data_IF_576911756052
#
_entry.id   IF_576911756052
#
_cell.length_a   1.000
_cell.length_b   1.000
_cell.length_c   1.000
_cell.angle_alpha   90.00
_cell.angle_beta   90.00
_cell.angle_gamma   90.00
#
_symmetry.space_group_name_H-M   'P 1'
#
loop_
_entity.id
_entity.type
_entity.pdbx_description
1 polymer ?
#
# COMPACT_ATOMS: atom_id res chain seq x y z
N UNK A 1 -12.41 18.96 -1.53
CA UNK A 1 -11.77 19.63 -0.49
C UNK A 1 -10.44 20.08 -1.72
N UNK A 2 -9.95 21.36 -1.20
CA UNK A 2 -8.93 22.28 -1.91
C UNK A 2 -7.68 21.94 -1.17
N UNK A 3 -6.94 21.43 -2.02
CA UNK A 3 -5.12 20.88 -1.52
C UNK A 3 -4.62 22.49 -1.28
N UNK A 4 -3.09 22.23 -0.91
CA UNK A 4 -2.32 23.99 -0.65
C UNK A 4 -1.96 24.93 -2.23
N UNK A 5 -2.42 24.46 -3.31
CA UNK A 5 -2.40 25.01 -4.27
C UNK A 5 -3.42 25.88 -4.51
N UNK A 6 -5.21 25.59 -3.46
CA UNK A 6 -6.07 25.62 -4.41
C UNK A 6 -6.81 25.02 -5.09
N UNK A 7 -6.40 23.39 -5.45
CA UNK A 7 -7.05 22.70 -6.69
C UNK A 7 -7.71 22.06 -6.01
N UNK A 8 -9.09 21.27 -6.47
CA UNK A 8 -9.73 20.56 -5.47
C UNK A 8 -9.21 19.23 -6.15
N UNK A 9 -8.96 18.47 -5.17
CA UNK A 9 -9.76 17.17 -4.80
C UNK A 9 -10.56 16.19 -5.00
N UNK A 10 -10.30 15.28 -6.23
CA UNK A 10 -11.60 14.44 -6.24
C UNK A 10 -11.94 13.23 -6.86
N UNK A 11 -12.43 12.23 -7.20
CA UNK A 11 -12.68 11.10 -7.53
C UNK A 11 -11.38 9.91 -6.72
N UNK A 12 -10.88 9.10 -7.22
CA UNK A 12 -9.97 7.84 -6.48
C UNK A 12 -8.68 8.34 -7.07
N UNK A 13 -7.52 8.63 -6.28
CA UNK A 13 -6.25 8.84 -6.42
C UNK A 13 -5.52 8.37 -5.32
N UNK A 14 -4.19 8.65 -5.51
CA UNK A 14 -3.12 8.53 -4.15
C UNK A 14 -3.09 6.84 -3.91
N UNK A 15 -2.78 6.57 -5.11
CA UNK A 15 -2.33 4.83 -5.00
C UNK A 15 -3.35 3.93 -4.30
N UNK A 16 -4.54 4.68 -3.37
CA UNK A 16 -5.21 3.44 -3.24
C UNK A 16 -5.94 2.51 -4.14
N UNK A 17 -5.89 1.15 -3.62
CA UNK A 17 -6.55 -0.05 -4.19
C UNK A 17 -8.23 -0.04 -3.64
N UNK A 18 -9.14 -0.56 -4.87
CA UNK A 18 -10.43 -1.08 -4.24
C UNK A 18 -10.78 -2.28 -3.76
N UNK A 19 -11.17 -2.24 -2.74
CA UNK A 19 -11.70 -3.92 -2.43
C UNK A 19 -12.46 -4.09 -3.39
N UNK A 20 -12.64 -5.94 -3.72
CA UNK A 20 -13.52 -6.47 -4.44
C UNK A 20 -13.59 -7.69 -4.06
N UNK A 21 -14.78 -8.02 -3.73
CA UNK A 21 -14.95 -9.49 -3.31
C UNK A 21 -16.21 -10.03 -3.21
N UNK A 22 -16.74 -11.06 -3.22
CA UNK A 22 -17.83 -12.11 -3.38
C UNK A 22 -18.83 -11.89 -1.83
N UNK A 23 -20.13 -11.22 -1.81
CA UNK A 23 -20.67 -11.82 -0.31
C UNK A 23 -22.24 -11.42 -1.20
N UNK A 24 -22.99 -12.61 -0.83
CA UNK A 24 -24.42 -12.96 -0.89
C UNK A 24 -25.15 -12.86 -2.07
N UNK A 25 -24.08 -13.71 -3.11
CA UNK A 25 -24.02 -13.50 -4.27
C UNK A 25 -24.30 -12.23 -5.54
N UNK A 26 -23.57 -11.22 -4.57
CA UNK A 26 -23.27 -10.04 -5.35
C UNK A 26 -22.06 -9.27 -5.04
N UNK A 27 -21.34 -9.07 -6.06
CA UNK A 27 -19.39 -8.73 -6.36
C UNK A 27 -19.40 -7.71 -5.65
N UNK A 28 -19.26 -6.77 -4.55
CA UNK A 28 -19.00 -5.54 -3.96
C UNK A 28 -18.22 -5.50 -4.59
N UNK A 29 -17.69 -3.52 -4.49
CA UNK A 29 -16.32 -3.30 -4.62
C UNK A 29 -16.91 -1.89 -3.88
N UNK A 30 -15.78 -1.63 -2.81
CA UNK A 30 -15.46 -0.54 -1.89
C UNK A 30 -14.26 0.04 -1.85
N UNK A 31 -14.67 1.30 -1.98
CA UNK A 31 -13.03 2.16 -1.84
C UNK A 31 -13.27 3.58 -1.01
N UNK A 32 -12.60 4.12 -0.40
CA UNK A 32 -12.33 5.26 0.11
C UNK A 32 -12.03 6.20 -0.99
N UNK A 33 -12.38 7.97 -0.71
CA UNK A 33 -12.50 8.65 -1.97
C UNK A 33 -12.06 10.28 -1.32
N UNK A 34 -11.27 10.47 -2.57
CA UNK A 34 -11.08 12.07 -2.11
C UNK A 34 -12.18 13.02 -1.52
N UNK A 35 -13.29 12.52 -2.13
CA UNK A 35 -14.71 13.26 -1.45
C UNK A 35 -14.49 12.75 0.12
N UNK A 36 -13.90 12.79 0.62
CA UNK A 36 -14.24 12.26 2.41
C UNK A 36 -15.28 10.81 2.48
N UNK A 37 -15.36 9.77 1.51
CA UNK A 37 -16.59 8.87 2.00
C UNK A 37 -15.71 7.46 1.78
N UNK A 38 -16.37 6.61 2.01
CA UNK A 38 -16.42 5.10 1.72
C UNK A 38 -17.38 4.88 0.97
N UNK A 39 -17.46 4.37 -0.39
CA UNK A 39 -18.29 4.24 -0.86
C UNK A 39 -18.66 2.26 -1.22
N UNK A 40 -19.53 1.87 -1.16
CA UNK A 40 -20.45 0.35 -0.81
C UNK A 40 -21.13 0.46 -2.38
N UNK A 41 -20.13 -0.36 -3.38
CA UNK A 41 -21.25 -0.04 -4.73
C UNK A 41 -20.88 -1.51 -5.10
N UNK A 42 -22.14 -2.32 -5.86
CA UNK A 42 -22.02 -3.29 -6.55
C UNK A 42 -21.22 -3.32 -7.51
N UNK A 43 -20.24 -4.11 -8.10
CA UNK A 43 -19.33 -4.29 -9.13
C UNK A 43 -19.92 -4.60 -10.23
N UNK A 44 -20.68 -4.83 -10.83
CA UNK A 44 -20.97 -5.04 -11.72
C UNK A 44 -22.13 -4.09 -12.42
N UNK A 45 -22.81 -3.53 -11.43
CA UNK A 45 -23.96 -2.55 -11.97
C UNK A 45 -23.57 -0.88 -11.82
N UNK A 46 -22.63 -0.71 -10.77
CA UNK A 46 -22.15 0.56 -10.12
C UNK A 46 -23.06 1.20 -9.06
N UNK A 47 -24.56 0.14 -8.97
CA UNK A 47 -25.28 0.90 -7.74
C UNK A 47 -25.16 0.64 -6.28
N UNK A 48 -25.95 1.63 -5.66
CA UNK A 48 -25.22 1.88 -4.01
C UNK A 48 -25.53 0.59 -3.54
N UNK A 49 -25.12 0.16 -2.73
CA UNK A 49 -25.46 -0.98 -2.18
C UNK A 49 -25.64 -0.48 -0.46
N UNK A 50 -24.71 0.44 0.05
CA UNK A 50 -25.21 0.91 1.37
C UNK A 50 -24.61 2.36 1.01
N UNK A 51 -25.16 3.18 2.13
CA UNK A 51 -24.93 4.62 1.66
C UNK A 51 -23.44 4.96 2.19
N UNK A 52 -22.69 5.70 1.34
CA UNK A 52 -22.08 6.31 1.61
C UNK A 52 -21.43 6.55 3.10
N UNK A 53 -20.01 6.05 3.82
CA UNK A 53 -19.74 6.70 5.10
C UNK A 53 -18.88 7.46 4.65
N UNK A 54 -19.46 8.95 5.39
CA UNK A 54 -18.53 10.25 5.27
C UNK A 54 -17.60 10.09 6.64
N UNK A 55 -16.51 10.72 5.94
CA UNK A 55 -15.66 11.00 7.06
C UNK A 55 -15.44 12.43 7.10
N UNK A 56 -14.38 12.98 7.86
CA UNK A 56 -14.42 14.79 8.22
C UNK A 56 -13.36 14.77 7.36
N UNK A 57 -12.36 14.48 6.65
CA UNK A 57 -11.42 14.50 5.59
C UNK A 57 -11.36 13.33 4.41
N UNK A 58 -10.35 13.16 3.54
CA UNK A 58 -10.21 12.69 2.24
C UNK A 58 -9.79 11.55 2.86
N UNK A 59 -9.76 10.24 1.97
CA UNK A 59 -9.26 8.62 2.22
C UNK A 59 -8.52 8.74 1.15
N UNK A 60 -7.11 8.60 1.22
CA UNK A 60 -6.10 8.21 0.58
C UNK A 60 -5.73 6.67 0.31
N UNK A 61 -5.41 5.96 1.06
CA UNK A 61 -5.35 4.89 1.24
C UNK A 61 -6.10 3.69 0.45
N UNK A 62 -5.63 2.52 0.67
CA UNK A 62 -6.60 1.57 0.47
C UNK A 62 -7.63 1.38 1.48
N UNK A 63 -8.49 0.28 1.45
CA UNK A 63 -10.06 0.03 2.02
C UNK A 63 -9.29 -1.95 2.45
N UNK A 64 -9.31 -2.20 3.10
CA UNK A 64 -9.14 -4.10 3.69
C UNK A 64 -10.58 -4.66 3.58
N UNK A 65 -11.03 -5.61 3.28
CA UNK A 65 -11.97 -6.35 3.94
C UNK A 65 -11.59 -7.25 4.34
N UNK A 66 -12.37 -7.76 5.86
CA UNK A 66 -12.19 -9.04 6.52
C UNK A 66 -11.48 -10.11 5.54
N UNK A 67 -10.03 -10.79 5.96
CA UNK A 67 -10.05 -12.05 5.27
C UNK A 67 -10.66 -13.21 5.61
N UNK A 68 -11.33 -13.38 6.80
CA UNK A 68 -11.95 -14.22 7.50
C UNK A 68 -13.18 -14.66 7.42
N UNK A 69 -13.95 -12.86 6.46
CA UNK A 69 -15.53 -13.16 6.14
C UNK A 69 -15.88 -12.70 7.04
N UNK A 70 -15.53 -12.01 8.53
CA UNK A 70 -16.38 -11.26 9.02
C UNK A 70 -16.96 -10.01 8.27
N UNK A 71 -17.84 -9.38 8.41
CA UNK A 71 -18.50 -8.33 7.41
C UNK A 71 -18.22 -6.95 8.27
N UNK A 72 -16.61 -6.76 7.54
CA UNK A 72 -15.99 -5.65 8.67
C UNK A 72 -15.20 -4.99 7.32
N UNK A 73 -15.10 -3.92 7.50
CA UNK A 73 -14.04 -3.34 7.03
C UNK A 73 -13.44 -2.57 7.32
N UNK A 74 -11.73 -2.40 7.07
CA UNK A 74 -10.57 -1.78 7.73
C UNK A 74 -10.40 -0.32 6.67
N UNK A 75 -10.49 0.63 7.28
CA UNK A 75 -9.30 1.84 6.30
C UNK A 75 -8.98 3.06 7.45
N UNK A 76 -8.00 4.04 6.89
CA UNK A 76 -7.37 4.95 7.73
C UNK A 76 -8.11 6.28 6.98
N UNK A 77 -7.96 7.55 7.12
CA UNK A 77 -8.35 8.30 6.82
C UNK A 77 -7.52 9.77 6.95
N UNK A 78 -7.51 10.87 6.01
CA UNK A 78 -6.64 12.25 6.46
C UNK A 78 -7.30 13.14 8.10
N UNK A 79 -8.67 12.45 7.74
CA UNK A 79 -9.04 12.81 9.59
C UNK A 79 -8.51 12.01 10.83
N UNK A 80 -7.57 11.63 10.63
CA UNK A 80 -6.31 10.70 12.01
C UNK A 80 -6.64 9.99 12.26
N UNK A 81 -8.35 9.04 12.16
CA UNK A 81 -8.77 8.01 12.52
C UNK A 81 -8.47 6.93 11.55
N UNK A 82 -8.16 6.09 12.04
CA UNK A 82 -8.25 4.08 11.86
C UNK A 82 -9.44 3.78 11.76
N UNK A 83 -10.41 3.05 11.09
CA UNK A 83 -11.60 2.65 11.23
C UNK A 83 -12.07 1.29 11.05
N UNK A 84 -12.87 0.43 12.03
CA UNK A 84 -13.22 -0.73 11.92
C UNK A 84 -14.77 -0.29 11.51
N UNK A 85 -15.49 -0.39 10.36
CA UNK A 85 -16.37 -0.46 9.92
C UNK A 85 -17.48 -1.73 9.59
N UNK A 86 -18.28 -2.04 9.74
CA UNK A 86 -19.36 -3.44 10.29
C UNK A 86 -20.46 -2.53 8.86
N UNK A 87 -20.72 -4.10 7.74
CA UNK A 87 -21.19 -3.60 6.62
C UNK A 87 -22.16 -4.57 6.38
N UNK A 88 -23.11 -5.28 7.87
CA UNK A 88 -24.15 -6.13 7.77
C UNK A 88 -25.64 -5.92 8.45
N UNK A 89 -25.58 -4.76 8.14
CA UNK A 89 -27.02 -3.88 8.93
C UNK A 89 -27.60 -2.95 8.10
N UNK A 90 -27.27 -3.21 7.08
CA UNK A 90 -28.06 -2.12 6.07
C UNK A 90 -27.36 -0.56 5.99
N UNK A 91 -26.82 -0.35 6.98
CA UNK A 91 -26.47 1.07 6.80
C UNK A 91 -24.80 0.84 7.59
N UNK A 92 -23.53 1.36 7.19
CA UNK A 92 -22.01 0.90 7.55
C UNK A 92 -22.24 1.97 8.94
N UNK A 93 -21.62 0.80 9.70
CA UNK A 93 -21.47 1.35 11.06
C UNK A 93 -19.96 1.22 11.57
N UNK A 94 -19.65 2.28 12.29
CA UNK A 94 -18.39 2.38 13.30
C UNK A 94 -18.59 1.49 14.15
N UNK A 95 -17.52 0.38 14.51
CA UNK A 95 -17.71 -0.25 15.61
C UNK A 95 -16.33 0.43 16.34
N UNK A 96 -15.53 0.69 16.11
CA UNK A 96 -14.02 1.04 16.69
C UNK A 96 -13.48 2.43 15.99
N UNK A 97 -12.84 2.89 16.48
CA UNK A 97 -11.68 3.49 15.71
C UNK A 97 -10.38 3.99 16.66
N UNK A 98 -9.12 4.23 16.38
CA UNK A 98 -8.10 5.05 16.96
C UNK A 98 -7.70 6.14 15.94
N UNK A 99 -7.65 7.07 17.14
CA UNK A 99 -6.78 8.00 16.49
C UNK A 99 -5.35 8.19 16.67
N UNK A 100 -5.07 8.84 15.49
CA UNK A 100 -3.26 8.56 15.68
C UNK A 100 -2.28 9.71 16.51
N UNK A 101 -3.03 10.81 16.98
CA UNK A 101 -2.49 11.46 17.47
C UNK A 101 -2.79 11.13 19.48
N UNK A 102 -3.83 10.08 19.67
CA UNK A 102 -3.49 10.01 20.99
C UNK A 102 -2.22 8.55 21.26
N UNK A 103 -1.70 8.26 20.34
CA UNK A 103 -0.62 7.25 20.27
C UNK A 103 0.88 7.95 20.76
N UNK A 104 1.13 7.28 21.81
CA UNK A 104 2.54 7.68 22.44
C UNK A 104 4.01 7.33 21.01
N UNK A 105 4.57 8.56 20.87
CA UNK A 105 5.64 8.21 20.30
C UNK A 105 5.36 8.80 18.74
N UNK A 106 3.97 9.54 18.69
CA UNK A 106 3.71 10.31 17.09
C UNK A 106 4.95 11.02 17.04
N UNK A 107 5.29 11.00 15.65
CA UNK A 107 5.89 12.42 14.97
C UNK A 107 5.61 12.84 13.79
N UNK A 108 5.45 14.11 13.16
CA UNK A 108 5.11 14.75 11.94
C UNK A 108 4.17 14.83 11.95
N UNK A 109 2.92 13.68 10.91
CA UNK A 109 1.78 13.83 10.51
C UNK A 109 0.90 13.00 11.46
N UNK A 110 -0.49 12.85 10.70
CA UNK A 110 -1.84 11.85 11.98
C UNK A 110 -2.44 11.21 10.93
N UNK A 111 -1.90 11.14 9.57
CA UNK A 111 -3.09 10.62 8.44
C UNK A 111 -2.32 9.14 8.20
N UNK A 112 -3.25 8.23 7.75
CA UNK A 112 -3.16 6.41 7.54
C UNK A 112 -3.54 6.46 6.23
N UNK A 113 -2.09 6.11 5.46
CA UNK A 113 -2.51 5.94 4.06
C UNK A 113 -1.94 4.62 3.32
N UNK A 114 -1.60 3.88 4.16
CA UNK A 114 -1.48 2.28 4.04
C UNK A 114 -2.24 1.69 4.09
N UNK A 115 -3.08 0.20 3.56
CA UNK A 115 -3.77 -0.42 3.91
C UNK A 115 -3.68 -1.01 5.00
N UNK A 116 -4.73 -1.03 6.21
CA UNK A 116 -4.53 -2.29 7.10
C UNK A 116 -4.16 -4.03 6.67
N UNK A 117 -3.43 -4.52 7.43
CA UNK A 117 -3.17 -5.85 6.85
C UNK A 117 -3.68 -6.60 8.01
N UNK A 118 -4.48 -7.57 7.83
CA UNK A 118 -5.62 -8.32 8.98
C UNK A 118 -4.88 -10.33 8.78
N UNK A 119 -4.46 -10.29 9.68
CA UNK A 119 -4.13 -11.73 9.54
C UNK A 119 -4.23 -12.34 11.22
N UNK A 120 -5.09 -13.57 11.54
CA UNK A 120 -5.12 -14.04 12.23
C UNK A 120 -5.67 -13.39 13.85
N UNK A 121 -6.72 -12.62 13.60
CA UNK A 121 -7.38 -11.60 14.47
C UNK A 121 -6.47 -10.55 14.49
N UNK A 122 -5.73 -10.19 13.99
CA UNK A 122 -4.22 -9.01 14.28
C UNK A 122 -5.27 -8.04 13.41
N UNK A 123 -4.49 -7.02 13.16
CA UNK A 123 -4.91 -5.82 12.05
C UNK A 123 -3.20 -5.44 12.85
N UNK A 124 -2.69 -5.06 11.39
CA UNK A 124 -1.28 -4.20 11.23
C UNK A 124 -1.27 -2.92 10.35
N UNK A 125 -0.61 -2.21 11.09
CA UNK A 125 -1.09 -0.87 10.01
C UNK A 125 0.27 -0.04 10.70
N UNK A 126 0.95 1.05 9.52
CA UNK A 126 2.06 1.79 9.91
C UNK A 126 1.19 3.38 9.77
N UNK A 127 1.19 4.18 11.01
CA UNK A 127 0.86 5.59 10.04
C UNK A 127 1.49 6.74 9.91
N UNK A 128 1.38 8.09 9.55
CA UNK A 128 2.37 9.24 9.13
C UNK A 128 2.84 9.64 10.57
N UNK A 129 1.70 9.51 11.37
CA UNK A 129 2.50 9.38 12.96
C UNK A 129 3.72 9.11 13.20
N UNK A 130 4.28 8.36 12.21
CA UNK A 130 5.33 7.70 12.54
C UNK A 130 5.32 6.41 13.45
N UNK A 131 4.50 5.75 13.91
CA UNK A 131 4.34 4.68 14.65
C UNK A 131 3.90 3.41 13.54
N UNK A 132 4.29 2.08 14.14
CA UNK A 132 3.93 1.16 13.76
C UNK A 132 2.86 0.48 14.97
N UNK A 133 1.77 -0.27 14.31
CA UNK A 133 0.39 -0.33 15.53
C UNK A 133 -0.12 -2.10 15.11
N UNK A 134 0.21 -2.52 16.16
CA UNK A 134 -0.68 -4.06 16.15
C UNK A 134 -1.36 -3.81 17.62
N UNK A 135 -3.02 -4.08 16.42
CA UNK A 135 -4.51 -4.29 16.79
C UNK A 135 -4.86 -5.30 17.09
N UNK A 136 -4.64 -6.12 18.22
CA UNK A 136 -6.32 -7.23 18.32
C UNK A 136 -7.60 -6.87 18.04
N UNK A 137 -8.33 -7.71 16.85
CA UNK A 137 -9.45 -7.13 16.50
C UNK A 137 -10.55 -7.69 17.97
N UNK A 138 -10.13 -8.88 18.60
CA UNK A 138 -11.58 -9.49 19.04
C UNK A 138 -12.72 -9.54 18.63
N UNK A 139 -12.81 -10.28 17.57
CA UNK A 139 -13.99 -10.21 16.43
C UNK A 139 -14.69 -11.33 17.13
N UNK A 140 -16.60 -10.95 16.62
CA UNK A 140 -17.49 -11.87 17.02
C UNK A 140 -18.60 -11.49 16.60
N UNK A 141 -20.07 -12.24 17.06
CA UNK A 141 -20.98 -12.06 16.56
C UNK A 141 -22.15 -11.91 17.72
N UNK A 142 -23.15 -10.96 17.82
CA UNK A 142 -24.45 -10.73 19.26
C UNK A 142 -25.10 -11.89 18.67
N UNK A 143 -25.86 -12.03 19.60
CA UNK A 143 -27.27 -12.53 19.62
C UNK A 143 -28.42 -12.80 18.73
N UNK A 144 -28.06 -11.10 17.87
CA UNK A 144 -28.87 -11.07 16.77
C UNK A 144 -28.03 -11.79 15.49
N UNK A 145 -26.99 -11.90 15.49
CA UNK A 145 -26.25 -12.39 14.37
C UNK A 145 -25.53 -11.16 13.71
N UNK A 146 -25.46 -10.18 14.56
CA UNK A 146 -24.59 -8.75 13.99
C UNK A 146 -23.00 -8.99 14.47
N UNK A 147 -21.86 -8.70 13.22
CA UNK A 147 -20.84 -8.50 13.88
C UNK A 147 -20.28 -7.09 14.74
N UNK A 148 -19.65 -7.88 15.83
CA UNK A 148 -19.15 -6.90 16.70
C UNK A 148 -17.34 -7.31 16.70
N UNK A 149 -17.01 -6.15 17.29
CA UNK A 149 -15.88 -6.05 17.52
C UNK A 149 -14.84 -5.29 18.81
N UNK A 150 -14.42 -5.75 19.51
CA UNK A 150 -13.65 -5.17 20.54
C UNK A 150 -12.28 -5.04 20.60
N UNK A 151 -11.86 -4.16 19.87
CA UNK A 151 -10.20 -3.80 19.44
C UNK A 151 -9.52 -3.45 20.67
N UNK A 152 -8.47 -3.92 20.87
CA UNK A 152 -7.14 -3.51 21.46
C UNK A 152 -5.92 -3.31 20.69
N UNK A 153 -5.51 -2.03 21.17
CA UNK A 153 -4.58 -1.28 20.89
C UNK A 153 -3.00 -2.39 21.57
N UNK A 154 -2.25 -3.53 21.14
CA UNK A 154 -1.75 -4.60 22.19
C UNK A 154 -0.35 -4.30 21.80
N UNK A 155 0.40 -3.46 20.45
CA UNK A 155 1.58 -3.00 20.37
C UNK A 155 1.46 -1.86 19.90
N UNK A 156 2.70 -0.94 19.90
CA UNK A 156 2.37 0.26 19.64
C UNK A 156 4.47 0.49 19.43
N UNK A 157 5.07 1.16 18.95
CA UNK A 157 6.17 1.29 18.19
C UNK A 157 6.65 2.59 17.57
N UNK A 158 7.72 3.29 17.45
CA UNK A 158 8.23 4.60 16.89
C UNK A 158 8.86 3.76 15.64
N UNK A 159 8.55 4.01 14.27
CA UNK A 159 8.85 3.28 13.14
C UNK A 159 10.39 4.01 13.17
N UNK A 160 10.89 4.63 14.18
CA UNK A 160 12.32 5.02 13.55
C UNK A 160 13.40 5.12 15.02
N UNK A 161 14.19 5.52 14.35
CA UNK A 161 14.89 5.70 16.41
C UNK A 161 16.18 6.71 16.01
N UNK A 162 16.81 6.97 17.52
CA UNK A 162 17.71 8.45 17.63
C UNK A 162 18.69 8.76 16.21
N UNK A 163 19.37 7.64 15.45
CA UNK A 163 20.18 8.02 14.42
C UNK A 163 19.35 8.54 13.40
N UNK A 164 18.55 7.72 13.21
CA UNK A 164 17.47 7.93 11.61
C UNK A 164 17.16 9.74 12.01
N UNK A 165 16.56 9.59 13.12
CA UNK A 165 15.51 11.30 13.30
C UNK A 165 16.82 12.58 13.22
N UNK A 166 18.14 11.60 13.99
CA UNK A 166 19.36 12.81 13.63
C UNK A 166 20.01 12.93 12.71
N UNK A 167 19.62 12.22 11.64
CA UNK A 167 20.14 11.86 9.75
C UNK A 167 19.05 12.78 9.11
N UNK A 168 17.76 12.89 9.31
CA UNK A 168 17.34 13.21 8.37
C UNK A 168 15.72 13.81 8.83
N UNK A 169 15.63 14.20 10.46
CA UNK A 169 14.82 15.09 10.87
C UNK A 169 13.27 13.92 11.39
N UNK A 170 12.24 14.93 11.42
CA UNK A 170 10.77 13.51 12.02
C UNK A 170 10.09 13.82 10.61
N UNK A 171 10.16 14.15 9.79
CA UNK A 171 9.83 13.44 8.62
C UNK A 171 10.14 12.15 8.40
N UNK A 172 9.35 10.98 9.08
CA UNK A 172 9.42 9.65 8.90
C UNK A 172 8.07 8.64 8.80
N UNK A 173 7.11 9.71 8.25
CA UNK A 173 6.20 8.55 8.71
C UNK A 173 6.19 7.16 7.50
N UNK A 174 5.21 6.26 8.32
CA UNK A 174 4.91 4.96 7.59
C UNK A 174 4.03 5.23 6.58
N UNK A 175 3.83 5.53 5.50
CA UNK A 175 2.83 5.69 4.50
C UNK A 175 2.41 4.16 3.87
N UNK A 176 3.67 3.44 3.60
CA UNK A 176 3.49 1.72 2.91
C UNK A 176 2.72 0.78 3.75
N UNK A 177 1.91 -0.52 3.37
CA UNK A 177 1.35 -0.92 3.76
C UNK A 177 2.48 -1.85 4.69
N UNK A 178 2.13 -2.79 5.42
CA UNK A 178 3.08 -4.14 6.50
C UNK A 178 2.92 -4.86 5.32
N UNK A 179 4.19 -5.87 4.95
CA UNK A 179 4.48 -6.97 4.71
C UNK A 179 4.83 -7.89 6.01
N UNK A 180 4.23 -9.09 6.02
CA UNK A 180 4.28 -9.99 6.62
C UNK A 180 4.67 -11.35 6.26
N UNK A 181 5.79 -12.07 6.31
CA UNK A 181 6.55 -13.67 5.86
C UNK A 181 7.08 -14.21 6.77
N UNK A 182 6.69 -15.07 7.27
CA UNK A 182 6.71 -16.13 8.09
C UNK A 182 5.95 -15.22 9.57
N UNK A 183 7.14 -15.09 10.87
CA UNK A 183 6.87 -14.69 11.76
C UNK A 183 7.62 -12.95 12.05
N UNK A 184 7.68 -12.53 10.55
CA UNK A 184 8.27 -11.21 10.48
C UNK A 184 7.42 -10.35 9.69
N UNK A 185 7.05 -8.98 10.61
CA UNK A 185 6.50 -8.07 10.08
C UNK A 185 7.43 -7.23 9.72
N UNK A 186 7.24 -6.36 7.99
CA UNK A 186 8.61 -6.13 7.65
C UNK A 186 7.73 -4.70 7.12
N UNK A 187 8.13 -3.23 7.04
CA UNK A 187 7.64 -2.13 7.07
C UNK A 187 9.13 -1.10 6.36
N UNK A 188 8.83 0.26 5.98
CA UNK A 188 9.71 1.10 5.79
C UNK A 188 9.16 2.44 5.99
N UNK A 189 9.69 3.83 5.75
CA UNK A 189 9.56 4.95 6.28
C UNK A 189 10.15 5.94 5.64
N UNK A 190 9.44 7.31 5.86
CA UNK A 190 9.94 8.07 4.80
C UNK A 190 11.29 8.63 5.03
N UNK A 191 11.67 8.22 6.02
CA UNK A 191 13.56 8.39 6.22
C UNK A 191 14.29 7.69 6.02
N UNK A 192 13.39 6.54 5.44
CA UNK A 192 14.21 5.52 4.32
C UNK A 192 14.48 4.18 5.39
N UNK A 193 14.14 4.23 6.78
CA UNK A 193 14.68 2.91 7.17
C UNK A 193 13.46 1.84 7.62
N UNK A 194 14.20 0.59 6.58
CA UNK A 194 13.39 -0.53 6.67
C UNK A 194 13.44 -1.44 8.19
N UNK A 195 12.65 -2.18 8.90
CA UNK A 195 12.41 -2.74 9.33
C UNK A 195 12.05 -3.89 9.56
N UNK A 196 12.16 -4.66 10.09
CA UNK A 196 11.95 -5.94 10.82
C UNK A 196 11.01 -6.05 11.96
N UNK A 197 10.04 -6.75 12.08
CA UNK A 197 9.96 -7.25 13.84
C UNK A 197 9.29 -8.45 13.61
N UNK A 198 10.05 -9.20 14.70
CA UNK A 198 9.10 -10.78 15.08
C UNK A 198 8.54 -10.78 15.88
N UNK A 199 7.23 -11.53 15.58
CA UNK A 199 5.90 -11.40 15.97
C UNK A 199 5.78 -12.73 16.96
N UNK A 200 6.75 -13.65 16.37
CA UNK A 200 5.98 -15.21 17.14
C UNK A 200 5.68 -15.58 18.03
N UNK A 201 6.01 -14.66 19.36
CA UNK A 201 5.39 -14.65 20.74
C UNK A 201 3.77 -13.62 20.68
N UNK A 202 3.93 -13.25 19.76
CA UNK A 202 2.46 -12.36 19.78
C UNK A 202 1.48 -13.08 20.42
N UNK A 203 1.03 -14.31 19.44
CA UNK A 203 0.46 -15.06 20.13
C UNK A 203 -0.36 -15.04 21.84
N UNK A 204 1.00 -15.16 22.68
CA UNK A 204 0.91 -15.38 24.15
C UNK A 204 1.11 -14.01 24.53
N UNK A 205 1.15 -13.17 24.27
CA UNK A 205 0.77 -11.65 25.03
C UNK A 205 2.65 -11.12 24.57
N UNK A 206 3.68 -11.46 24.21
CA UNK A 206 4.61 -10.96 24.55
C UNK A 206 4.87 -10.07 23.19
N UNK A 207 5.52 -9.02 23.40
CA UNK A 207 5.75 -7.91 22.62
C UNK A 207 6.66 -8.26 21.48
N UNK A 208 6.25 -7.72 19.80
CA UNK A 208 7.32 -8.22 19.03
C UNK A 208 8.79 -7.41 19.12
N UNK A 209 9.80 -7.52 18.62
CA UNK A 209 11.48 -7.72 18.77
C UNK A 209 11.77 -7.08 17.38
N UNK A 210 12.39 -6.27 17.33
CA UNK A 210 12.87 -5.68 15.92
C UNK A 210 14.56 -6.59 15.70
N UNK A 211 14.29 -7.00 14.76
CA UNK A 211 15.24 -8.51 14.61
C UNK A 211 16.00 -7.72 12.83
N UNK A 212 15.38 -6.97 12.17
CA UNK A 212 15.86 -6.51 11.29
C UNK A 212 16.04 -4.78 11.00
N UNK A 213 17.51 -4.33 10.71
CA UNK A 213 17.30 -2.80 10.48
C UNK A 213 18.21 -2.45 9.55
N UNK A 214 17.88 -1.72 8.12
CA UNK A 214 18.37 -1.42 7.19
C UNK A 214 18.61 0.04 6.63
N UNK A 215 19.17 0.73 6.17
CA UNK A 215 18.70 2.62 5.90
C UNK A 215 19.19 2.77 4.58
N UNK A 216 18.28 2.89 3.44
CA UNK A 216 18.07 2.61 1.80
C UNK A 216 18.97 4.24 1.89
N UNK A 217 18.00 5.40 2.26
CA UNK A 217 19.41 6.53 2.77
C UNK A 217 17.91 7.94 2.15
N UNK A 218 16.66 7.31 1.19
CA UNK A 218 15.66 8.35 1.53
C UNK A 218 14.20 7.75 1.36
N UNK A 219 13.38 8.27 0.73
CA UNK A 219 11.72 8.01 0.68
C UNK A 219 11.43 6.94 0.69
N UNK A 220 10.47 6.12 1.12
CA UNK A 220 9.87 4.95 1.18
C UNK A 220 8.55 4.84 1.54
N UNK A 221 8.01 5.31 0.65
CA UNK A 221 6.10 5.04 0.09
C UNK A 221 5.61 3.81 -0.26
N UNK A 222 6.60 3.20 -1.04
CA UNK A 222 6.02 2.08 -2.04
C UNK A 222 5.73 0.30 -0.39
N UNK A 223 4.79 -0.22 -0.25
CA UNK A 223 4.75 -1.53 0.05
C UNK A 223 6.14 -2.00 0.09
N UNK A 224 6.82 -3.02 0.85
CA UNK A 224 7.97 -3.80 0.68
C UNK A 224 7.51 -5.00 0.28
N UNK A 225 7.56 -5.63 -0.87
CA UNK A 225 7.21 -6.93 -1.54
C UNK A 225 8.14 -7.69 -1.02
N UNK A 226 7.82 -9.08 -0.86
CA UNK A 226 8.40 -10.44 -0.21
C UNK A 226 7.98 -11.25 -0.89
N UNK A 227 9.42 -12.20 -1.78
CA UNK A 227 9.13 -13.53 -2.58
C UNK A 227 9.28 -14.66 -1.34
N UNK A 228 9.53 -15.52 -2.45
CA UNK A 228 8.56 -17.21 -1.57
C UNK A 228 10.18 -17.22 -0.91
N UNK A 229 11.65 -17.00 -1.32
CA UNK A 229 12.61 -17.63 -0.74
C UNK A 229 12.39 -16.42 0.72
N UNK A 230 11.69 -15.13 0.86
CA UNK A 230 11.93 -14.25 1.88
C UNK A 230 12.17 -12.75 1.63
N UNK A 231 13.19 -13.08 0.69
CA UNK A 231 13.70 -11.90 0.09
C UNK A 231 13.12 -10.41 -0.11
N UNK A 232 13.58 -9.45 0.50
CA UNK A 232 12.96 -8.24 0.58
C UNK A 232 12.82 -7.26 -0.57
N UNK A 233 12.35 -7.00 -1.33
CA UNK A 233 12.18 -5.64 -2.65
C UNK A 233 11.46 -4.35 -1.76
N UNK A 234 12.54 -2.81 -2.16
CA UNK A 234 12.15 -1.82 -1.86
C UNK A 234 12.21 -0.77 -2.65
N UNK A 235 11.48 -0.35 -2.93
CA UNK A 235 11.04 0.80 -3.46
C UNK A 235 11.77 2.21 -2.84
N UNK A 236 12.42 2.86 -3.70
CA UNK A 236 12.74 4.60 -2.95
C UNK A 236 12.94 5.48 -3.90
N UNK A 237 12.39 6.40 -3.15
CA UNK A 237 11.68 7.30 -3.47
C UNK A 237 13.27 8.53 -3.95
N UNK A 238 13.98 9.25 -4.37
CA UNK A 238 14.97 10.14 -4.80
C UNK A 238 14.32 11.79 -4.79
N UNK A 239 13.91 11.61 -3.11
CA UNK A 239 13.20 12.80 -2.96
C UNK A 239 13.42 13.96 -2.34
N UNK A 240 14.39 13.82 -1.16
CA UNK A 240 15.35 14.40 -0.28
C UNK A 240 16.94 14.41 -0.66
N UNK A 241 17.48 13.88 -1.51
CA UNK A 241 18.60 13.25 -2.01
C UNK A 241 19.58 13.24 -1.38
N UNK A 242 19.74 12.41 0.08
CA UNK A 242 20.74 12.11 0.62
C UNK A 242 21.46 11.09 -0.18
N UNK A 243 23.18 11.60 0.85
CA UNK A 243 24.37 10.68 -0.22
C UNK A 243 23.75 9.19 -0.36
N UNK A 244 23.36 8.64 0.93
CA UNK A 244 23.21 7.54 1.02
C UNK A 244 22.64 6.65 0.11
N UNK A 245 21.41 7.21 -0.42
CA UNK A 245 20.50 6.63 -1.34
C UNK A 245 20.80 6.84 -2.69
N UNK A 246 22.29 7.53 -3.51
CA UNK A 246 22.75 7.62 -4.53
C UNK A 246 23.96 6.00 -4.40
N UNK A 247 24.07 5.67 -3.32
CA UNK A 247 24.78 4.59 -3.26
C UNK A 247 24.97 3.26 -3.03
N UNK A 248 22.92 3.26 -2.28
CA UNK A 248 22.14 2.13 -2.68
C UNK A 248 21.17 2.00 -3.68
N UNK A 249 20.82 2.99 -4.56
CA UNK A 249 19.76 2.92 -5.58
C UNK A 249 18.26 3.03 -5.16
N UNK A 250 17.73 3.21 -6.59
CA UNK A 250 16.05 3.56 -6.03
C UNK A 250 15.23 2.42 -5.56
N UNK A 251 15.77 1.07 -6.54
CA UNK A 251 15.15 -0.12 -6.27
C UNK A 251 16.17 -1.29 -5.76
N UNK A 252 15.51 -2.04 -4.71
CA UNK A 252 16.73 -2.66 -4.15
C UNK A 252 16.17 -3.76 -3.34
N UNK A 253 17.46 -5.05 -3.72
CA UNK A 253 16.64 -6.41 -3.39
C UNK A 253 17.54 -6.59 -1.87
N UNK A 254 17.09 -6.99 -0.76
CA UNK A 254 17.62 -7.46 0.79
C UNK A 254 17.42 -8.60 0.98
N UNK A 255 18.58 -8.99 1.96
CA UNK A 255 18.69 -10.63 2.23
C UNK A 255 18.15 -10.54 4.03
N UNK A 256 17.02 -10.52 4.67
CA UNK A 256 17.05 -10.00 6.18
C UNK A 256 17.30 -11.46 6.60
N UNK A 257 17.81 -12.44 6.27
CA UNK A 257 18.22 -13.65 7.46
C UNK A 257 19.92 -13.63 7.28
N UNK A 258 20.17 -12.37 6.95
CA UNK A 258 21.38 -12.22 6.92
C UNK A 258 21.73 -10.12 7.42
N UNK A 259 21.33 -9.72 8.13
CA UNK A 259 21.14 -8.85 8.67
C UNK A 259 22.51 -7.86 8.94
N UNK A 260 23.67 -8.24 9.07
CA UNK A 260 24.61 -7.67 9.22
C UNK A 260 25.16 -7.21 7.65
N UNK A 261 24.95 -7.74 6.67
CA UNK A 261 25.21 -7.55 5.40
C UNK A 261 24.28 -7.88 4.34
N UNK A 262 23.21 -6.97 4.83
CA UNK A 262 21.48 -8.03 4.10
C UNK A 262 21.40 -7.48 2.14
N UNK A 263 22.53 -6.90 1.81
CA UNK A 263 22.33 -6.17 0.02
C UNK A 263 22.41 -7.62 -0.65
N UNK A 264 21.92 -7.31 -1.52
CA UNK A 264 21.96 -8.34 -2.60
C UNK A 264 22.09 -7.39 -3.92
N UNK A 265 21.37 -6.72 -4.06
CA UNK A 265 21.84 -6.02 -5.73
C UNK A 265 20.47 -4.65 -5.51
N UNK A 266 21.22 -3.89 -6.79
CA UNK A 266 20.06 -2.66 -6.41
C UNK A 266 19.82 -2.15 -8.36
N UNK A 267 18.66 -1.33 -8.38
CA UNK A 267 18.56 -0.63 -9.76
C UNK A 267 18.60 0.80 -9.50
N UNK A 268 19.51 1.61 -9.97
CA UNK A 268 19.49 3.03 -9.82
C UNK A 268 18.82 3.49 -11.35
N UNK A 269 17.61 4.38 -11.04
CA UNK A 269 16.89 5.12 -12.23
C UNK A 269 17.60 6.64 -12.28
N UNK A 270 17.40 7.47 -13.61
CA UNK A 270 18.01 8.27 -13.72
C UNK A 270 17.71 9.45 -12.84
N UNK A 271 18.77 10.18 -12.14
CA UNK A 271 18.88 10.71 -10.69
C UNK A 271 19.04 12.09 -11.19
N UNK A 272 17.53 12.89 -11.85
CA UNK A 272 17.11 13.96 -11.59
C UNK A 272 16.00 14.36 -10.45
N UNK A 273 16.56 15.15 -9.27
CA UNK A 273 15.64 14.86 -8.46
C UNK A 273 14.46 16.01 -8.96
N UNK A 274 13.08 15.45 -8.74
CA UNK A 274 12.54 14.40 -7.54
C UNK A 274 12.61 13.02 -8.92
N UNK A 275 12.86 11.75 -8.24
CA UNK A 275 12.63 10.61 -9.19
C UNK A 275 13.02 9.21 -8.21
N UNK A 276 12.50 8.05 -9.05
CA UNK A 276 12.09 7.11 -7.94
C UNK A 276 11.41 6.18 -7.99
N UNK A 277 10.72 5.22 -7.63
CA UNK A 277 10.13 3.72 -7.50
C UNK A 277 8.93 4.20 -6.07
N UNK A 278 8.21 5.02 -6.29
CA UNK A 278 6.83 5.11 -5.70
C UNK A 278 5.60 4.11 -5.40
N UNK A 279 5.83 3.10 -6.70
CA UNK A 279 5.11 2.25 -6.40
C UNK A 279 5.20 0.81 -6.03
N UNK A 280 4.38 -0.18 -5.64
CA UNK A 280 4.39 -1.49 -5.00
C UNK A 280 5.09 -2.47 -6.19
N UNK A 281 6.00 -3.04 -6.08
CA UNK A 281 6.62 -3.79 -7.41
C UNK A 281 5.73 -5.01 -6.97
N UNK A 282 5.54 -5.68 -8.65
CA UNK A 282 4.41 -6.36 -8.97
C UNK A 282 5.98 -7.98 -8.81
N UNK A 283 5.82 -9.63 -8.71
CA UNK A 283 6.51 -10.12 -8.51
C UNK A 283 5.57 -11.09 -9.28
N UNK A 284 6.31 -11.18 -10.47
CA UNK A 284 5.73 -12.59 -11.92
C UNK A 284 7.20 -13.64 -12.25
N UNK A 285 6.52 -15.10 -11.80
CA UNK A 285 7.53 -16.11 -12.35
C UNK A 285 8.99 -15.37 -11.02
N UNK A 286 9.78 -15.47 -12.34
CA UNK A 286 11.21 -15.20 -12.07
C UNK A 286 11.64 -13.85 -12.42
N UNK A 287 10.81 -12.49 -12.47
CA UNK A 287 10.70 -11.37 -12.83
C UNK A 287 10.74 -10.65 -11.28
N UNK A 288 10.80 -9.06 -11.11
CA UNK A 288 10.42 -8.13 -10.01
C UNK A 288 9.61 -7.29 -11.32
N UNK A 289 8.62 -6.75 -11.21
CA UNK A 289 8.51 -5.81 -12.18
C UNK A 289 8.08 -4.85 -11.54
N UNK A 290 8.86 -2.97 -11.74
CA UNK A 290 8.89 -1.78 -11.03
C UNK A 290 8.43 -0.85 -12.11
N UNK A 291 8.04 0.37 -11.79
CA UNK A 291 7.47 1.23 -12.67
C UNK A 291 8.20 2.48 -11.55
N UNK A 292 8.48 3.56 -12.65
CA UNK A 292 9.13 4.86 -12.41
C UNK A 292 8.72 6.22 -12.41
N UNK A 293 8.92 7.00 -11.98
CA UNK A 293 8.32 8.79 -12.09
C UNK A 293 9.06 9.09 -13.44
N UNK A 294 10.38 8.63 -13.52
CA UNK A 294 10.66 8.44 -15.31
C UNK A 294 9.92 8.08 -16.47
N UNK A 295 8.82 7.68 -16.07
CA UNK A 295 8.03 6.74 -16.92
C UNK A 295 8.21 5.63 -17.70
N UNK A 296 9.25 4.84 -16.56
CA UNK A 296 10.18 3.66 -17.28
C UNK A 296 9.03 2.45 -16.58
N UNK A 297 8.69 1.55 -17.12
CA UNK A 297 8.01 -0.24 -17.16
C UNK A 297 9.72 -0.80 -17.37
N UNK A 298 9.82 -1.63 -15.83
CA UNK A 298 11.75 -2.01 -16.02
C UNK A 298 10.37 -3.61 -15.34
N UNK A 299 11.61 -4.55 -16.03
CA UNK A 299 11.39 -6.24 -15.56
C UNK A 299 12.83 -6.41 -15.21
N UNK A 300 12.61 -6.90 -13.70
CA UNK A 300 14.42 -7.50 -13.58
C UNK A 300 14.03 -8.49 -13.00
N UNK A 301 14.97 -9.47 -13.39
CA UNK A 301 15.51 -10.40 -13.08
C UNK A 301 15.75 -10.79 -11.47
N UNK A 302 15.09 -11.44 -10.50
CA UNK A 302 14.81 -11.67 -9.36
C UNK A 302 15.80 -12.52 -8.32
N UNK A 303 16.82 -13.16 -9.18
CA UNK A 303 18.35 -13.55 -8.39
C UNK A 303 19.51 -12.70 -9.22
N UNK A 304 19.36 -12.22 -10.18
CA UNK A 304 20.67 -11.06 -10.74
C UNK A 304 20.61 -9.79 -10.58
N UNK A 305 19.64 -9.43 -10.55
CA UNK A 305 19.36 -7.93 -10.23
C UNK A 305 19.34 -7.10 -11.74
N UNK A 306 19.69 -8.02 -13.00
CA UNK A 306 20.00 -7.71 -14.88
C UNK A 306 18.55 -7.24 -14.82
N UNK A 307 18.28 -6.04 -15.41
CA UNK A 307 17.40 -5.54 -16.36
C UNK A 307 17.46 -6.30 -17.80
N UNK A 308 16.20 -7.21 -18.05
CA UNK A 308 15.68 -7.86 -19.01
C UNK A 308 14.67 -7.45 -19.95
N UNK A 309 14.09 -6.00 -19.58
CA UNK A 309 13.41 -5.72 -20.44
C UNK A 309 13.02 -4.62 -20.02
N UNK A 310 12.81 -3.17 -20.70
CA UNK A 310 11.71 -1.71 -20.20
C UNK A 310 11.61 -1.13 -21.40
N UNK A 311 10.65 -0.17 -21.15
CA UNK A 311 10.55 0.17 -22.02
C UNK A 311 9.23 1.83 -21.30
N UNK A 312 9.07 2.51 -21.80
CA UNK A 312 8.09 4.02 -21.61
C UNK A 312 6.90 3.98 -22.34
N UNK A 313 6.30 4.30 -21.05
CA UNK A 313 4.70 5.19 -21.23
C UNK A 313 4.57 6.29 -20.49
N UNK A 314 3.19 6.68 -21.27
CA UNK A 314 3.25 7.98 -20.07
C UNK A 314 3.31 8.14 -18.73
N UNK A 315 4.33 8.52 -18.26
CA UNK A 315 4.41 9.31 -16.60
C UNK A 315 4.06 10.22 -16.11
N UNK A 316 4.28 10.68 -15.02
CA UNK A 316 5.41 10.06 -13.94
C UNK A 316 4.22 8.28 -13.78
N UNK A 317 4.57 7.42 -12.88
CA UNK A 317 3.75 6.24 -12.71
C UNK A 317 3.60 5.86 -11.36
N UNK A 318 2.74 6.28 -10.70
CA UNK A 318 2.70 6.34 -9.25
C UNK A 318 1.66 5.14 -8.79
N UNK A 319 0.69 4.64 -9.85
CA UNK A 319 -0.05 3.29 -10.04
C UNK A 319 0.80 2.11 -9.83
N UNK A 320 0.53 1.11 -8.52
CA UNK A 320 1.15 0.16 -9.00
C UNK A 320 0.79 -0.76 -10.16
N UNK A 321 1.60 -1.72 -10.02
CA UNK A 321 1.67 -2.98 -11.87
C UNK A 321 0.73 -3.82 -10.57
N UNK A 322 -0.05 -4.38 -11.74
CA UNK A 322 -0.66 -5.75 -10.89
C UNK A 322 -0.25 -6.49 -12.27
N UNK A 323 0.13 -7.43 -11.76
CA UNK A 323 -0.08 -9.19 -12.51
C UNK A 323 -0.83 -10.31 -12.89
N UNK A 324 -2.01 -10.35 -13.14
CA UNK A 324 -2.51 -11.61 -13.51
C UNK A 324 -2.59 -12.39 -14.49
N UNK A 325 -2.33 -13.83 -13.70
CA UNK A 325 -2.06 -14.99 -14.99
C UNK A 325 -0.73 -14.21 -15.76
N UNK A 326 -0.13 -14.51 -17.05
CA UNK A 326 0.46 -13.96 -17.65
C UNK A 326 0.26 -12.37 -18.16
N UNK A 327 -0.98 -11.95 -17.86
CA UNK A 327 -1.55 -10.44 -17.76
C UNK A 327 -0.67 -8.99 -17.27
N UNK A 328 0.20 -8.70 -17.46
CA UNK A 328 0.64 -7.25 -16.79
C UNK A 328 -0.07 -5.79 -16.82
N UNK A 329 -1.21 -5.73 -16.27
CA UNK A 329 -1.96 -4.23 -15.60
C UNK A 329 -1.08 -2.73 -15.39
N UNK A 330 -1.23 -1.78 -15.99
CA UNK A 330 -0.43 -0.80 -15.64
C UNK A 330 -1.44 0.72 -16.47
N UNK A 331 -1.12 0.97 -15.60
CA UNK A 331 -2.00 3.02 -15.22
C UNK A 331 -1.46 4.06 -15.75
N UNK A 332 -1.50 5.01 -16.89
CA UNK A 332 -0.41 5.70 -17.24
C UNK A 332 -0.92 7.11 -16.95
N UNK A 333 -0.44 8.15 -17.06
CA UNK A 333 -0.60 9.46 -16.88
C UNK A 333 -1.36 9.86 -18.08
N UNK A 334 -1.83 9.69 -18.92
CA UNK A 334 -2.32 10.13 -19.61
C UNK A 334 -4.29 9.70 -19.91
N UNK A 335 -4.59 9.23 -18.93
CA UNK A 335 -5.54 8.21 -18.56
C UNK A 335 -6.33 6.88 -18.75
N UNK A 336 -5.03 6.51 -19.16
CA UNK A 336 -5.48 4.80 -20.00
C UNK A 336 -4.58 3.67 -19.19
N UNK A 337 -5.62 2.32 -18.85
CA UNK A 337 -5.19 1.10 -18.70
C UNK A 337 -4.70 -0.10 -19.66
N UNK A 338 -3.40 -0.11 -19.44
CA UNK A 338 -2.62 -0.69 -20.10
C UNK A 338 -2.45 -2.30 -20.07
N UNK A 339 -2.58 -3.12 -20.76
CA UNK A 339 -2.45 -4.46 -20.47
C UNK A 339 -1.19 -4.85 -21.26
N UNK A 340 -0.42 -5.97 -20.87
CA UNK A 340 0.95 -6.24 -21.67
C UNK A 340 0.94 -7.96 -21.38
N UNK A 341 1.21 -8.64 -22.29
CA UNK A 341 1.64 -9.71 -22.31
C UNK A 341 3.09 -10.41 -21.56
N UNK A 342 2.92 -10.66 -20.27
CA UNK A 342 4.50 -11.02 -19.84
C UNK A 342 4.69 -12.77 -19.34
N UNK A 343 4.04 -13.37 -20.41
CA UNK A 343 3.99 -14.66 -20.27
C UNK A 343 5.71 -15.30 -20.87
N UNK A 344 6.26 -14.55 -21.80
CA UNK A 344 7.93 -14.70 -21.72
C UNK A 344 8.57 -13.79 -21.00
N UNK A 345 8.93 -14.21 -19.97
CA UNK A 345 9.81 -13.17 -19.22
C UNK A 345 11.18 -12.50 -20.04
N UNK A 346 11.69 -12.81 -20.59
CA UNK A 346 13.15 -12.76 -21.33
C UNK A 346 12.92 -11.91 -22.74
N UNK A 347 11.89 -11.50 -22.70
CA UNK A 347 11.47 -10.53 -23.91
C UNK A 347 10.70 -9.25 -23.32
N UNK A 348 10.86 -8.33 -24.18
CA UNK A 348 10.07 -7.12 -23.71
C UNK A 348 8.48 -7.22 -24.02
N UNK A 349 7.64 -7.00 -23.29
CA UNK A 349 6.26 -7.44 -23.26
C UNK A 349 5.72 -7.10 -24.77
N UNK A 350 4.83 -7.34 -25.32
CA UNK A 350 3.34 -7.01 -26.61
C UNK A 350 2.51 -5.93 -25.52
N UNK A 351 1.81 -5.49 -25.93
CA UNK A 351 0.80 -4.67 -25.73
C UNK A 351 -0.66 -5.13 -26.11
N UNK A 352 -1.43 -5.60 -25.49
CA UNK A 352 -2.69 -6.58 -25.70
C UNK A 352 -3.51 -5.77 -25.76
N UNK A 353 -3.45 -4.32 -24.77
CA UNK A 353 -4.73 -3.93 -25.37
C UNK A 353 -4.75 -2.31 -24.39
N UNK A 354 -5.21 -1.37 -24.79
CA UNK A 354 -5.25 -0.08 -24.23
C UNK A 354 -6.60 0.14 -23.79
N UNK A 355 -7.16 1.09 -22.58
CA UNK A 355 -8.42 1.35 -22.61
C UNK A 355 -8.50 2.25 -21.83
N UNK A 356 -9.11 3.33 -22.01
CA UNK A 356 -9.38 5.24 -21.77
C UNK A 356 -10.09 4.56 -20.50
N UNK A 357 -9.59 5.34 -19.15
CA UNK A 357 -10.43 5.48 -17.81
C UNK A 357 -10.72 6.82 -17.47
N UNK A 358 -9.72 7.59 -17.79
CA UNK A 358 -10.08 9.33 -17.36
C UNK A 358 -9.44 10.09 -17.82
N UNK A 359 -9.18 11.27 -17.54
CA UNK A 359 -8.10 12.48 -18.38
C UNK A 359 -7.71 12.39 -16.91
N UNK A 360 -6.15 12.90 -17.43
CA UNK A 360 -5.27 12.76 -16.90
C UNK A 360 -4.70 11.56 -16.55
N UNK A 361 -3.60 11.78 -15.06
CA UNK A 361 -3.08 10.89 -14.80
C UNK A 361 -3.81 10.03 -13.49
N UNK A 362 -3.49 8.27 -14.27
CA UNK A 362 -4.60 7.37 -12.84
C UNK A 362 -3.43 6.96 -12.10
N UNK A 363 -3.55 7.04 -10.73
CA UNK A 363 -3.17 7.15 -10.05
C UNK A 363 -3.35 5.44 -8.90
N UNK A 364 -4.94 5.78 -8.90
CA UNK A 364 -5.24 4.45 -8.44
C UNK A 364 -4.70 2.98 -8.54
N UNK A 365 -4.11 1.85 -7.94
CA UNK A 365 -3.93 0.59 -8.27
C UNK A 365 -5.16 0.19 -8.67
N UNK A 366 -4.96 -0.52 -9.72
CA UNK A 366 -6.35 -1.68 -10.37
C UNK A 366 -6.65 -2.84 -9.38
N UNK A 367 -8.24 -3.00 -9.02
CA UNK A 367 -8.33 -4.31 -9.05
C UNK A 367 -9.15 -4.81 -9.83
N UNK A 368 -8.49 -6.49 -9.53
CA UNK A 368 -9.39 -7.56 -10.33
C UNK A 368 -9.63 -8.80 -9.81
N UNK A 369 -11.08 -9.02 -10.10
CA UNK A 369 -11.90 -10.28 -9.46
C UNK A 369 -12.97 -10.49 -10.08
N UNK A 370 -12.60 -12.15 -10.73
CA UNK A 370 -13.52 -12.57 -11.67
C UNK A 370 -13.86 -11.90 -12.99
N UNK A 371 -12.55 -12.09 -13.30
CA UNK A 371 -12.75 -11.14 -14.86
C UNK A 371 -13.11 -9.63 -15.13
N UNK A 372 -13.54 -9.09 -13.88
CA UNK A 372 -13.43 -7.92 -13.81
C UNK A 372 -12.00 -6.53 -13.30
N UNK A 373 -12.11 -5.74 -13.72
CA UNK A 373 -11.46 -4.61 -13.42
C UNK A 373 -11.89 -3.04 -13.06
N UNK A 374 -11.76 -2.98 -11.94
CA UNK A 374 -11.58 -1.74 -11.21
C UNK A 374 -10.91 -0.80 -11.22
N UNK A 375 -10.84 0.36 -11.31
CA UNK A 375 -9.74 1.27 -11.39
C UNK A 375 -10.50 2.80 -11.27
N UNK A 376 -10.27 3.44 -10.35
CA UNK A 376 -10.57 5.05 -9.94
C UNK A 376 -9.39 6.03 -11.12
N UNK A 377 -10.06 7.11 -11.05
CA UNK A 377 -9.62 8.24 -11.68
C UNK A 377 -9.74 9.45 -10.88
N UNK A 378 -9.24 10.70 -11.11
CA UNK A 378 -9.59 12.02 -10.59
C UNK A 378 -10.70 12.81 -10.83
N UNK A 379 -10.86 12.42 -12.21
CA UNK A 379 -12.73 12.52 -12.89
C UNK A 379 -13.42 11.92 -11.60
N UNK A 380 -13.59 12.37 -10.73
CA UNK A 380 -14.38 10.88 -9.72
C UNK A 380 -15.74 10.27 -10.54
N UNK A 381 -14.50 9.26 -11.30
CA UNK A 381 -15.55 7.83 -12.06
C UNK A 381 -14.42 6.59 -11.66
N UNK A 382 -15.29 5.64 -11.30
CA UNK A 382 -14.49 4.25 -10.84
C UNK A 382 -14.98 3.12 -12.37
#
# INVERSE_FOLDING_TARGET
MLDYQNEEWCGLGWTGQPAIFERDGITWTIFGALDGAIHFLDADTGNQLLKPLQTDDIIKGSVTVDPDGFPIVYTGGRDDLLRLVAIDRGEPLVLWSLDSDTVEGSVWNNDWDGAPLVINDYLFIGGENSVFHIIKLNRSYDEDGFVMAEPELVFAVPGYDDDLINTVGSNVSIEGSVAISGDTAYFANSGGLVQGWDLSLLSVGEDPVRNFRYWVGDDVDATIVVDEEGYLYVGVEYERGFNRSFQVGQFIKLDPSNPDDPFVWSIFDNAELPDGVWATAALHKDLVIIVTDSARVIGIDKITGDIRWEFLIQGPLWSSPVVIDDVLLQADCSGFLNAYDVKDTSIKPERLWRFPVGNGCLEATPAVWDGKIIIGNRDGKA
#
